data_IF_621619705938
#
_entry.id   IF_621619705938
#
_cell.length_a   1.000
_cell.length_b   1.000
_cell.length_c   1.000
_cell.angle_alpha   90.00
_cell.angle_beta   90.00
_cell.angle_gamma   90.00
#
_symmetry.space_group_name_H-M   'P 1'
#
loop_
_entity.id
_entity.type
_entity.pdbx_description
1 polymer ?
#
# COMPACT_ATOMS: atom_id res chain seq x y z
N UNK A 1 15.93 -8.96 -0.41
CA UNK A 1 14.81 -8.94 0.56
C UNK A 1 14.02 -7.97 -0.42
N UNK A 2 12.79 -8.21 -0.68
CA UNK A 2 12.30 -7.48 -1.68
C UNK A 2 10.81 -7.08 -1.12
N UNK A 3 10.23 -5.86 -0.79
CA UNK A 3 9.62 -4.49 -0.16
C UNK A 3 8.06 -4.34 -1.14
N UNK A 4 6.83 -5.03 -0.94
CA UNK A 4 5.75 -4.50 -1.57
C UNK A 4 5.58 -2.96 -0.90
N UNK A 5 5.65 -2.04 -1.69
CA UNK A 5 5.36 -0.62 -1.18
C UNK A 5 4.27 -0.10 -1.86
N UNK A 6 3.17 -0.53 -1.16
CA UNK A 6 1.28 0.18 -1.49
C UNK A 6 0.88 1.23 -0.62
N UNK A 7 0.82 1.69 -1.62
CA UNK A 7 -0.09 3.47 -1.49
C UNK A 7 -0.56 4.35 -2.26
N UNK A 8 -1.27 5.41 -2.31
CA UNK A 8 -2.68 5.56 -2.91
C UNK A 8 -1.82 6.09 -4.72
N UNK A 9 -2.63 6.07 -5.00
CA UNK A 9 -1.88 6.91 -6.71
C UNK A 9 -1.96 7.76 -6.47
N UNK A 10 -2.25 8.78 -5.49
CA UNK A 10 -2.43 10.82 -5.67
C UNK A 10 -1.34 10.85 -5.40
N UNK A 11 -0.09 10.14 -4.35
CA UNK A 11 1.43 9.99 -4.22
C UNK A 11 2.65 9.60 -5.50
N UNK A 12 2.00 9.39 -6.20
CA UNK A 12 2.84 9.21 -7.78
C UNK A 12 3.22 9.82 -7.74
N UNK A 13 4.78 10.01 -8.25
CA UNK A 13 5.23 11.22 -8.97
C UNK A 13 5.42 12.25 -8.38
N UNK A 14 4.99 12.15 -6.61
CA UNK A 14 5.25 12.95 -5.57
C UNK A 14 6.61 13.11 -4.58
N UNK A 15 6.66 14.28 -4.22
CA UNK A 15 8.40 14.29 -3.38
C UNK A 15 7.57 13.41 -1.84
N UNK A 16 6.20 13.71 -1.78
CA UNK A 16 5.91 12.46 -0.25
C UNK A 16 6.41 11.12 -0.86
N UNK A 17 6.17 10.62 -2.25
CA UNK A 17 6.38 9.26 -2.51
C UNK A 17 7.65 9.05 -2.11
N UNK A 18 8.53 10.06 -2.97
CA UNK A 18 10.06 10.27 -2.50
C UNK A 18 10.70 9.66 -1.21
N UNK A 19 9.84 10.73 -0.59
CA UNK A 19 10.23 10.54 0.98
C UNK A 19 10.33 9.34 1.98
N UNK A 20 9.15 8.86 1.25
CA UNK A 20 8.72 7.62 1.50
C UNK A 20 9.51 6.54 1.47
N UNK A 21 9.84 6.09 0.29
CA UNK A 21 10.58 5.49 -0.27
C UNK A 21 12.24 5.32 0.17
N UNK A 22 12.92 7.19 0.46
CA UNK A 22 13.95 7.46 1.20
C UNK A 22 13.98 6.71 2.53
N UNK A 23 12.78 6.82 3.16
CA UNK A 23 12.18 6.40 5.01
C UNK A 23 12.45 5.02 4.99
N UNK A 24 11.91 4.21 3.80
CA UNK A 24 12.26 2.58 3.54
C UNK A 24 13.22 2.15 3.25
N UNK A 25 14.49 2.44 2.50
CA UNK A 25 15.26 2.84 2.55
C UNK A 25 16.72 2.92 3.66
N UNK A 26 16.25 3.80 4.24
CA UNK A 26 17.15 4.55 5.53
C UNK A 26 17.05 2.80 6.77
N UNK A 27 15.62 2.65 7.00
CA UNK A 27 14.80 1.56 7.37
C UNK A 27 15.62 0.02 7.03
N UNK A 28 15.31 -0.12 5.42
CA UNK A 28 15.96 -1.24 5.32
C UNK A 28 17.11 -0.87 4.09
N UNK A 29 18.18 -0.50 4.61
CA UNK A 29 19.25 -0.64 3.31
C UNK A 29 19.67 -1.24 2.14
N UNK A 30 19.24 -2.51 1.93
CA UNK A 30 20.02 -3.68 0.75
C UNK A 30 18.30 -4.09 0.60
N UNK A 31 16.97 -3.73 0.53
CA UNK A 31 15.85 -3.90 0.12
C UNK A 31 15.81 -3.27 -1.24
N UNK A 32 14.91 -4.41 -1.77
CA UNK A 32 14.33 -4.55 -3.45
C UNK A 32 12.99 -3.94 -3.04
N UNK A 33 12.70 -2.19 -3.76
CA UNK A 33 11.34 -1.96 -3.68
C UNK A 33 10.77 -1.70 -4.49
N UNK A 34 9.46 -2.84 -4.59
CA UNK A 34 8.84 -3.10 -5.43
C UNK A 34 7.50 -1.67 -5.54
N UNK A 35 7.69 -0.90 -6.35
CA UNK A 35 6.53 0.07 -6.65
C UNK A 35 5.94 0.69 -7.10
N UNK A 36 4.43 0.53 -7.39
CA UNK A 36 3.34 -0.01 -8.08
C UNK A 36 3.48 1.09 -9.42
N UNK A 37 3.49 2.27 -8.61
CA UNK A 37 4.00 3.79 -9.68
C UNK A 37 5.31 2.82 -10.61
N UNK A 38 4.88 2.61 -12.08
CA UNK A 38 6.25 2.11 -13.59
C UNK A 38 5.98 1.20 -13.20
N UNK A 39 5.98 0.16 -12.40
CA UNK A 39 6.01 -1.48 -12.45
C UNK A 39 4.31 -2.21 -12.64
N UNK A 40 3.66 -1.59 -12.37
CA UNK A 40 2.12 -2.30 -13.62
C UNK A 40 2.33 -1.48 -14.71
N UNK A 41 1.82 -2.44 -15.08
CA UNK A 41 1.64 -2.32 -16.85
C UNK A 41 0.49 -1.55 -17.01
N UNK A 42 0.15 -0.34 -17.73
CA UNK A 42 -1.05 0.18 -17.46
C UNK A 42 -1.83 -1.27 -19.10
N UNK A 43 -2.84 -1.61 -18.53
CA UNK A 43 -3.82 -2.87 -18.78
C UNK A 43 -5.09 -1.95 -19.46
N UNK A 44 -5.87 -0.59 -19.14
CA UNK A 44 -6.97 -0.12 -19.22
C UNK A 44 -8.37 -0.81 -17.95
N UNK A 45 -7.44 -2.03 -17.42
CA UNK A 45 -8.75 -2.63 -17.09
C UNK A 45 -7.86 -2.79 -15.35
N UNK A 46 -8.60 -2.11 -14.73
CA UNK A 46 -8.51 -1.96 -13.10
C UNK A 46 -8.62 -3.50 -12.33
N UNK A 47 -8.85 -4.31 -13.00
CA UNK A 47 -9.11 -5.52 -12.21
C UNK A 47 -7.44 -6.35 -13.04
N UNK A 48 -7.10 -6.31 -14.17
CA UNK A 48 -5.43 -6.63 -14.42
C UNK A 48 -4.71 -6.14 -13.83
N UNK A 49 -4.64 -4.99 -13.69
CA UNK A 49 -3.64 -3.79 -12.79
C UNK A 49 -3.58 -4.32 -11.27
N UNK A 50 -5.03 -4.75 -10.91
CA UNK A 50 -4.50 -4.97 -9.39
C UNK A 50 -4.32 -6.76 -9.51
N UNK A 51 -4.10 -7.56 -10.25
CA UNK A 51 -3.62 -8.96 -10.48
C UNK A 51 -2.11 -8.84 -10.58
N UNK A 52 -1.65 -7.79 -11.10
CA UNK A 52 -0.25 -7.82 -11.32
C UNK A 52 0.24 -7.28 -10.21
N UNK A 53 -0.47 -5.95 -9.28
CA UNK A 53 -0.10 -5.76 -7.44
C UNK A 53 0.49 -7.28 -7.17
N UNK A 54 -1.10 -8.25 -7.13
CA UNK A 54 -1.16 -9.36 -6.35
C UNK A 54 0.08 -10.43 -6.47
N UNK A 55 0.28 -10.13 -7.91
CA UNK A 55 1.74 -11.01 -8.34
C UNK A 55 2.99 -10.52 -7.44
N UNK A 56 3.27 -9.03 -7.58
CA UNK A 56 4.25 -8.67 -6.71
C UNK A 56 4.49 -8.95 -5.02
N UNK A 57 2.90 -8.88 -5.00
CA UNK A 57 2.82 -9.00 -3.33
C UNK A 57 3.43 -10.64 -2.94
N UNK A 58 2.91 -11.46 -3.91
CA UNK A 58 3.26 -12.88 -3.88
C UNK A 58 4.59 -13.25 -3.79
N UNK A 59 5.73 -12.36 -4.60
CA UNK A 59 6.81 -12.09 -4.53
C UNK A 59 7.99 -11.39 -3.82
N UNK A 60 7.48 -10.79 -2.61
CA UNK A 60 7.82 -9.76 -1.53
C UNK A 60 8.00 -11.09 -0.63
N UNK A 61 8.95 -10.64 0.70
CA UNK A 61 8.76 -10.48 1.54
C UNK A 61 8.48 -9.81 2.84
N UNK A 62 8.57 -8.63 2.52
CA UNK A 62 7.10 -7.74 3.32
C UNK A 62 6.55 -6.74 2.53
N UNK A 63 5.26 -6.62 3.07
CA UNK A 63 4.33 -5.32 2.70
C UNK A 63 4.62 -4.02 3.57
N UNK A 64 5.01 -3.09 2.93
CA UNK A 64 4.90 -1.66 3.95
C UNK A 64 3.75 -0.98 3.01
N UNK A 65 2.54 -0.58 4.13
CA UNK A 65 1.73 0.52 2.92
C UNK A 65 1.45 2.20 3.90
N UNK A 66 1.25 3.30 3.19
CA UNK A 66 0.96 4.46 3.56
C UNK A 66 -0.52 4.96 3.50
N UNK A 67 -0.76 6.01 4.02
CA UNK A 67 -1.98 6.56 3.37
C UNK A 67 -1.54 8.11 3.47
N UNK A 68 -2.62 9.22 2.85
CA UNK A 68 -2.70 10.47 2.90
C UNK A 68 -2.91 10.63 4.18
N UNK A 69 -2.75 11.78 3.73
CA UNK A 69 -2.63 13.19 5.14
C UNK A 69 -3.96 12.88 6.24
N UNK A 70 -5.04 13.00 5.40
CA UNK A 70 -6.22 12.24 6.20
C UNK A 70 -6.64 10.89 6.20
N UNK A 71 -5.50 10.54 6.47
CA UNK A 71 -5.51 9.21 7.00
C UNK A 71 -6.50 7.92 5.98
N UNK A 72 -6.52 8.64 4.88
CA UNK A 72 -7.56 7.42 3.98
C UNK A 72 -6.53 7.22 2.96
N UNK A 73 -6.83 5.76 2.78
CA UNK A 73 -6.20 5.02 1.57
C UNK A 73 -7.26 4.19 0.68
N UNK A 74 -6.26 3.54 -0.61
CA UNK A 74 -7.40 3.53 -1.65
C UNK A 74 -8.03 1.88 -1.52
N UNK A 75 -8.98 1.59 -1.76
CA UNK A 75 -9.57 0.01 -1.45
C UNK A 75 -8.66 -1.39 -2.01
N UNK A 76 -8.36 -0.64 -3.25
CA UNK A 76 -6.80 -1.39 -3.75
C UNK A 76 -5.66 -1.95 -2.77
N UNK A 77 -5.33 -0.67 -1.99
CA UNK A 77 -4.34 -0.55 -1.02
C UNK A 77 -4.87 -1.43 0.14
N UNK A 78 -6.30 -1.61 0.55
CA UNK A 78 -6.77 -2.56 1.37
C UNK A 78 -6.88 -4.20 0.97
N UNK A 79 -7.14 -4.14 -0.23
CA UNK A 79 -7.13 -5.73 -0.70
C UNK A 79 -5.51 -5.93 -0.79
N UNK A 80 -4.69 -5.42 -0.97
CA UNK A 80 -3.23 -5.48 -0.94
C UNK A 80 -2.88 -5.97 0.38
N UNK A 81 -3.02 -5.32 1.48
CA UNK A 81 -2.83 -5.44 2.47
C UNK A 81 -3.62 -6.67 3.16
N UNK A 82 -4.90 -7.01 2.94
CA UNK A 82 -5.86 -8.06 3.13
C UNK A 82 -4.81 -9.44 2.19
N UNK A 83 -4.78 -9.41 1.15
CA UNK A 83 -4.10 -10.27 0.91
C UNK A 83 -2.38 -10.94 1.45
N UNK A 84 -1.60 -9.77 2.03
CA UNK A 84 -0.24 -10.19 2.32
C UNK A 84 -0.86 -10.82 3.79
N UNK A 85 -1.64 -10.41 4.79
CA UNK A 85 -1.93 -10.40 6.19
C UNK A 85 -2.27 -12.14 5.74
N UNK A 86 -3.08 -12.11 4.76
CA UNK A 86 -3.94 -14.16 4.43
C UNK A 86 -2.44 -14.55 4.04
N UNK A 87 -1.66 -14.70 3.84
CA UNK A 87 -0.61 -15.29 2.88
C UNK A 87 0.61 -15.43 4.29
N UNK A 88 0.43 -15.13 5.36
CA UNK A 88 0.56 -14.64 6.53
C UNK A 88 2.16 -13.74 6.33
N UNK A 89 2.22 -12.71 5.34
CA UNK A 89 3.22 -12.06 5.44
C UNK A 89 3.82 -11.24 6.19
N UNK A 90 4.89 -10.49 6.86
CA UNK A 90 4.98 -9.37 7.75
C UNK A 90 4.59 -7.69 7.39
N UNK A 91 2.97 -7.12 7.56
CA UNK A 91 2.81 -5.80 6.99
C UNK A 91 3.10 -4.87 8.15
N UNK A 92 3.71 -3.93 7.46
CA UNK A 92 3.62 -2.59 8.41
C UNK A 92 3.16 -1.50 7.61
N UNK A 93 2.08 -0.59 8.91
CA UNK A 93 2.06 0.89 8.09
C UNK A 93 3.53 1.70 8.74
N UNK A 94 3.95 2.59 7.33
CA UNK A 94 4.76 3.72 7.35
C UNK A 94 4.17 5.06 8.08
N UNK A 95 4.52 5.48 8.97
CA UNK A 95 4.57 6.97 9.76
C UNK A 95 5.54 7.72 10.28
N UNK A 96 5.76 8.19 8.91
CA UNK A 96 7.17 9.28 8.94
C UNK A 96 8.33 8.18 8.46
N UNK A 97 8.59 7.95 9.38
CA UNK A 97 10.26 7.34 9.64
C UNK A 97 9.65 6.06 11.00
N UNK A 98 9.03 5.70 11.14
CA UNK A 98 8.63 4.41 11.49
C UNK A 98 7.62 3.97 11.20
N UNK A 99 7.83 2.31 11.84
CA UNK A 99 6.56 1.73 10.90
C UNK A 99 6.13 0.47 12.59
N UNK A 100 4.66 0.53 11.70
CA UNK A 100 3.85 0.14 12.77
C UNK A 100 3.40 -1.45 12.14
N UNK A 101 3.63 -2.29 12.90
CA UNK A 101 3.33 -3.75 12.75
C UNK A 101 1.76 -3.97 12.77
N UNK A 102 1.45 -4.33 11.56
CA UNK A 102 -0.09 -4.60 11.49
C UNK A 102 -0.29 -6.23 11.30
N UNK A 103 -1.17 -6.79 12.43
CA UNK A 103 -1.66 -8.01 12.44
C UNK A 103 -3.43 -8.66 11.48
N UNK A 104 -3.86 -7.61 11.66
CA UNK A 104 -5.76 -7.27 10.99
C UNK A 104 -5.46 -5.74 10.95
N UNK A 105 -5.98 -6.08 9.51
CA UNK A 105 -6.25 -4.60 9.05
C UNK A 105 -7.55 -3.93 8.97
N UNK A 106 -8.71 -5.14 9.90
CA UNK A 106 -9.87 -4.56 10.28
C UNK A 106 -9.81 -4.09 11.34
N UNK A 107 -9.20 -4.37 12.33
CA UNK A 107 -8.87 -4.16 13.67
C UNK A 107 -8.47 -2.35 13.73
N UNK A 108 -8.02 -2.07 12.47
CA UNK A 108 -6.98 -0.66 12.25
C UNK A 108 -7.85 0.16 11.51
N UNK A 109 -9.10 -0.21 10.67
CA UNK A 109 -9.31 1.05 9.96
C UNK A 109 -11.42 0.37 9.37
N UNK A 110 -11.69 1.59 8.99
CA UNK A 110 -12.95 1.65 8.57
C UNK A 110 -13.40 1.54 7.09
N UNK A 111 -14.31 0.62 6.06
CA UNK A 111 -14.56 1.02 4.89
C UNK A 111 -15.27 1.96 4.98
N UNK A 112 -15.17 3.16 4.06
CA UNK A 112 -15.86 4.50 3.84
C UNK A 112 -16.20 4.38 2.40
N UNK A 113 -17.88 5.12 2.00
CA UNK A 113 -17.89 5.09 0.85
C UNK A 113 -18.06 6.77 0.34
N UNK A 114 -17.40 7.32 -0.81
CA UNK A 114 -17.75 8.31 -1.78
C UNK A 114 -18.26 8.76 -2.19
N UNK A 115 -19.68 9.04 -1.98
CA UNK A 115 -20.80 9.02 -2.59
C UNK A 115 -20.44 10.43 -4.12
N UNK A 116 -19.55 10.87 -3.74
CA UNK A 116 -19.56 11.87 -5.12
C UNK A 116 -18.47 11.33 -6.18
N UNK A 117 -18.22 10.48 -5.73
CA UNK A 117 -16.94 9.65 -7.21
C UNK A 117 -17.96 8.38 -7.40
N UNK A 118 -18.57 8.34 -8.05
CA UNK A 118 -19.20 6.94 -7.88
C UNK A 118 -19.32 5.76 -7.49
N UNK A 119 -19.72 6.51 -5.87
CA UNK A 119 -19.28 4.90 -4.88
C UNK A 119 -18.15 4.55 -4.54
N UNK A 120 -17.25 5.18 -4.82
CA UNK A 120 -16.05 4.59 -4.76
C UNK A 120 -15.75 4.14 -2.96
N UNK A 121 -15.25 3.21 -3.20
CA UNK A 121 -14.97 2.43 -1.35
C UNK A 121 -13.43 3.05 -1.52
N UNK A 122 -13.24 3.69 -0.13
CA UNK A 122 -11.88 3.60 0.56
C UNK A 122 -11.77 3.04 1.71
N UNK A 123 -10.39 3.58 2.56
CA UNK A 123 -10.19 2.63 3.85
C UNK A 123 -9.44 3.76 4.59
N UNK A 124 -10.43 4.06 5.70
CA UNK A 124 -9.65 4.98 6.89
C UNK A 124 -9.35 4.07 7.89
N UNK A 125 -7.53 4.85 8.74
CA UNK A 125 -7.32 4.15 9.91
C UNK A 125 -7.75 4.89 10.93
N UNK A 126 -8.20 4.63 11.82
CA UNK A 126 -8.81 4.68 13.32
C UNK A 126 -7.56 4.64 14.12
N UNK A 127 -6.53 4.75 14.10
CA UNK A 127 -5.33 4.66 15.11
C UNK A 127 -4.08 6.10 14.60
#
# INVERSE_FOLDING_TARGET
MKIYYAHHMWKYNTEEERMEIEAIKRIFPNSDIINPNGSVIETGNEAEAMEQCFNFIRESDILIFTTLSNKVFGRGVYDEVSLALKLGMKVFLLKKDTLLKINDINSICEIIIDKTKSNREYAKLLI
#
